data_IF_314332268997
#
_entry.id   IF_314332268997
#
_cell.length_a   1.000
_cell.length_b   1.000
_cell.length_c   1.000
_cell.angle_alpha   90.00
_cell.angle_beta   90.00
_cell.angle_gamma   90.00
#
_symmetry.space_group_name_H-M   'P 1'
#
loop_
_entity.id
_entity.type
_entity.pdbx_description
1 polymer ?
#
# COMPACT_ATOMS: atom_id res chain seq x y z
N UNK A 1 -2.17 -15.51 -3.40
CA UNK A 1 -0.92 -14.72 -2.68
C UNK A 1 -1.83 -14.41 -1.30
N UNK A 2 -1.27 -15.35 -0.71
CA UNK A 2 -2.37 -15.59 0.69
C UNK A 2 -1.97 -14.90 1.70
N UNK A 3 -1.33 -13.50 1.43
CA UNK A 3 -1.30 -12.48 2.57
C UNK A 3 -2.58 -11.66 2.60
N UNK A 4 -3.30 -11.55 1.55
CA UNK A 4 -4.58 -10.73 1.61
C UNK A 4 -5.82 -11.71 1.54
N UNK A 5 -5.79 -13.02 1.69
CA UNK A 5 -6.86 -13.58 1.87
C UNK A 5 -7.96 -13.18 3.07
N UNK A 6 -7.19 -12.76 3.94
CA UNK A 6 -8.29 -12.59 4.62
C UNK A 6 -8.99 -10.77 4.88
N UNK A 7 -8.67 -10.44 3.42
CA UNK A 7 -9.73 -9.47 3.45
C UNK A 7 -10.94 -9.69 2.59
N UNK A 8 -10.92 -11.43 1.88
CA UNK A 8 -11.92 -12.05 1.48
C UNK A 8 -12.89 -12.16 2.76
N UNK A 9 -12.64 -12.14 3.84
CA UNK A 9 -13.42 -12.51 4.62
C UNK A 9 -15.26 -12.14 4.45
N UNK A 10 -16.14 -12.90 4.40
CA UNK A 10 -17.45 -12.05 4.18
C UNK A 10 -18.02 -11.41 5.49
N UNK A 11 -18.53 -10.27 5.36
CA UNK A 11 -19.17 -9.55 6.84
C UNK A 11 -17.76 -8.92 7.55
N UNK A 12 -16.26 -9.05 7.43
CA UNK A 12 -16.01 -7.94 7.70
C UNK A 12 -15.93 -6.85 6.50
N UNK A 13 -14.45 -6.72 5.77
CA UNK A 13 -13.88 -5.81 5.14
C UNK A 13 -15.20 -5.54 3.84
N UNK A 14 -15.69 -7.13 3.56
CA UNK A 14 -16.60 -7.13 2.11
C UNK A 14 -17.76 -8.15 2.34
N UNK A 15 -18.22 -7.77 1.16
CA UNK A 15 -19.69 -8.54 1.61
C UNK A 15 -20.05 -10.03 1.05
N UNK A 16 -20.60 -10.82 1.02
CA UNK A 16 -20.66 -12.34 0.60
C UNK A 16 -20.43 -12.43 -1.30
N UNK A 17 -20.73 -11.34 -1.88
CA UNK A 17 -20.68 -10.32 -3.00
C UNK A 17 -19.24 -10.43 -3.30
N UNK A 18 -18.31 -10.08 -2.64
CA UNK A 18 -16.86 -9.04 -2.98
C UNK A 18 -17.12 -7.84 -3.02
N UNK A 19 -18.11 -7.05 -2.90
CA UNK A 19 -18.14 -5.74 -2.72
C UNK A 19 -17.27 -4.98 -1.34
N UNK A 20 -16.69 -4.19 -1.37
CA UNK A 20 -16.19 -3.11 -0.08
C UNK A 20 -17.66 -3.04 0.55
N UNK A 21 -17.35 -3.37 2.18
CA UNK A 21 -18.66 -2.72 3.00
C UNK A 21 -18.76 -1.76 3.35
N UNK A 22 -19.30 -1.03 2.82
CA UNK A 22 -19.84 0.71 3.23
C UNK A 22 -19.68 0.72 4.44
N UNK A 23 -19.48 2.36 4.98
CA UNK A 23 -19.50 2.93 6.14
C UNK A 23 -20.33 4.20 6.11
N UNK A 24 -20.84 4.71 7.22
CA UNK A 24 -21.17 5.71 7.63
C UNK A 24 -20.68 7.09 6.85
N UNK A 25 -18.78 7.60 5.90
CA UNK A 25 -18.38 8.40 5.91
C UNK A 25 -17.96 9.14 6.91
N UNK A 26 -16.49 9.11 6.82
CA UNK A 26 -15.36 9.59 8.00
C UNK A 26 -14.47 10.31 7.21
N UNK A 27 -14.08 11.52 7.57
CA UNK A 27 -12.94 12.34 7.25
C UNK A 27 -11.51 12.05 8.04
N UNK A 28 -10.73 10.81 7.63
CA UNK A 28 -9.33 10.42 8.19
C UNK A 28 -8.44 11.07 7.75
N UNK A 29 -7.27 11.63 8.16
CA UNK A 29 -6.12 12.24 7.86
C UNK A 29 -6.32 12.76 6.23
N UNK A 30 -7.30 14.02 6.16
CA UNK A 30 -7.71 14.40 4.84
C UNK A 30 -8.45 13.74 3.52
N UNK A 31 -8.86 12.29 4.33
CA UNK A 31 -9.36 11.17 2.96
C UNK A 31 -11.18 10.92 3.54
N UNK A 32 -11.54 11.53 2.49
CA UNK A 32 -13.08 10.77 2.42
C UNK A 32 -13.05 9.00 2.64
N UNK A 33 -13.38 8.51 3.77
CA UNK A 33 -13.58 6.97 3.79
C UNK A 33 -15.18 6.58 4.04
N UNK A 34 -15.43 5.85 2.90
CA UNK A 34 -17.05 5.27 2.99
C UNK A 34 -17.17 4.18 3.06
N UNK A 35 -15.83 3.32 3.08
CA UNK A 35 -15.53 1.80 3.86
C UNK A 35 -14.65 1.14 4.68
N UNK A 36 -15.19 -0.16 5.12
CA UNK A 36 -14.79 -0.56 5.90
C UNK A 36 -13.17 -0.82 5.47
N UNK A 37 -12.54 -0.82 4.63
CA UNK A 37 -10.86 -1.43 3.86
C UNK A 37 -10.43 -0.34 4.44
N UNK A 38 -10.82 1.26 3.60
CA UNK A 38 -9.96 2.13 3.99
C UNK A 38 -10.19 2.77 5.23
N UNK A 39 -10.98 2.56 5.99
CA UNK A 39 -10.77 2.46 7.44
C UNK A 39 -10.19 1.72 7.85
N UNK A 40 -9.90 0.62 8.04
CA UNK A 40 -8.60 -0.22 8.61
C UNK A 40 -7.49 -0.26 8.28
N UNK A 41 -7.21 0.72 7.15
CA UNK A 41 -5.56 1.48 6.26
C UNK A 41 -5.62 2.23 7.11
N UNK A 42 -6.46 3.41 7.56
CA UNK A 42 -5.94 4.47 7.62
C UNK A 42 -6.74 4.45 9.61
N UNK A 43 -7.30 4.23 10.59
CA UNK A 43 -7.76 4.40 11.28
C UNK A 43 -7.58 3.40 12.62
N UNK A 44 -6.63 3.71 13.94
CA UNK A 44 -6.22 3.05 14.33
C UNK A 44 -6.72 2.11 15.68
N UNK A 45 -8.24 2.50 15.44
CA UNK A 45 -9.58 2.58 16.15
C UNK A 45 -10.08 1.65 15.44
N UNK A 46 -10.17 1.22 14.14
CA UNK A 46 -11.06 0.41 13.59
C UNK A 46 -10.61 -1.47 14.04
N UNK A 47 -12.15 -1.61 14.13
CA UNK A 47 -11.91 -3.12 14.72
C UNK A 47 -11.44 -4.51 13.79
N UNK A 48 -11.21 -3.28 12.68
CA UNK A 48 -10.21 -4.65 11.63
C UNK A 48 -8.26 -4.22 11.81
N UNK A 49 -8.38 -2.83 12.38
CA UNK A 49 -6.98 -2.75 12.49
C UNK A 49 -5.82 -3.63 12.37
N UNK A 50 -6.11 -4.63 13.37
CA UNK A 50 -5.26 -5.32 13.63
C UNK A 50 -5.66 -6.63 13.08
N UNK A 51 -5.85 -7.07 11.65
CA UNK A 51 -6.08 -8.05 10.76
C UNK A 51 -4.64 -8.18 10.13
N UNK A 52 -3.83 -6.91 10.21
CA UNK A 52 -2.10 -7.21 9.89
C UNK A 52 -1.31 -6.80 10.83
N UNK A 53 -0.77 -8.01 11.25
CA UNK A 53 0.44 -7.08 12.82
C UNK A 53 1.46 -6.10 11.55
N UNK A 54 1.68 -4.90 12.72
CA UNK A 54 2.83 -3.66 12.33
C UNK A 54 3.95 -4.22 11.56
N UNK A 55 4.53 -5.34 11.54
CA UNK A 55 5.72 -5.70 10.68
C UNK A 55 5.03 -6.15 9.49
N UNK A 56 3.60 -7.17 9.13
CA UNK A 56 2.77 -7.09 7.72
C UNK A 56 2.81 -5.82 7.56
N UNK A 57 2.07 -4.65 8.08
CA UNK A 57 2.11 -2.80 7.74
C UNK A 57 3.00 -2.56 6.96
N UNK A 58 4.22 -2.98 7.12
CA UNK A 58 5.22 -2.12 7.12
C UNK A 58 5.76 -2.85 5.36
N UNK A 59 5.54 -4.44 5.24
CA UNK A 59 5.53 -4.86 3.90
C UNK A 59 5.47 -4.62 2.98
N UNK A 60 6.45 -4.42 2.06
CA UNK A 60 6.17 -3.71 0.37
C UNK A 60 4.73 -4.02 -0.35
N UNK A 61 4.70 -5.06 0.24
CA UNK A 61 3.06 -5.62 -0.90
C UNK A 61 1.81 -4.66 -0.19
N UNK A 62 1.49 -4.72 0.93
CA UNK A 62 0.83 -4.31 1.90
C UNK A 62 0.77 -2.42 1.40
N UNK A 63 2.42 -1.65 1.64
CA UNK A 63 2.07 -0.75 1.17
C UNK A 63 1.47 -0.45 -0.06
N UNK A 64 1.77 -1.20 -0.88
CA UNK A 64 1.07 -1.02 -2.54
C UNK A 64 -0.11 -1.14 -2.25
N UNK A 65 -0.59 -2.02 -1.85
CA UNK A 65 -2.12 -1.91 -1.70
C UNK A 65 -2.69 -0.57 -1.03
N UNK A 66 -2.22 -0.21 0.03
CA UNK A 66 -2.11 0.81 1.00
C UNK A 66 -2.76 2.53 -0.34
N UNK A 67 -1.67 2.44 -0.82
CA UNK A 67 -1.49 3.28 -1.44
C UNK A 67 -2.46 3.47 -2.99
N UNK A 68 -2.88 2.63 -3.76
CA UNK A 68 -3.78 1.82 -4.19
C UNK A 68 -5.34 2.19 -3.62
N UNK A 69 -5.54 1.74 -2.61
CA UNK A 69 -6.62 2.20 -1.93
C UNK A 69 -6.93 3.44 -1.50
N UNK A 70 -6.46 4.26 -1.09
CA UNK A 70 -6.37 5.38 -0.86
C UNK A 70 -6.84 6.68 -2.28
N UNK A 71 -5.74 6.33 -2.79
CA UNK A 71 -5.92 6.69 -3.90
C UNK A 71 -5.35 7.97 -4.44
N UNK A 72 -5.71 8.95 -5.70
CA UNK A 72 -5.64 10.58 -5.75
C UNK A 72 -6.15 11.21 -5.11
N UNK A 73 -6.16 12.30 -5.64
CA UNK A 73 -7.17 13.68 -4.98
C UNK A 73 -7.90 13.38 -5.64
N UNK A 74 -8.29 13.22 -7.14
CA UNK A 74 -9.86 12.89 -7.76
C UNK A 74 -10.72 11.42 -7.27
N UNK A 75 -10.50 11.06 -6.37
CA UNK A 75 -11.34 10.26 -5.47
C UNK A 75 -11.25 8.72 -6.50
N UNK A 76 -10.61 8.34 -7.01
CA UNK A 76 -10.28 6.82 -8.01
C UNK A 76 -10.71 5.68 -6.97
N UNK A 77 -11.62 5.81 -5.90
CA UNK A 77 -11.79 4.38 -5.24
C UNK A 77 -12.94 3.26 -5.98
N UNK A 78 -12.56 2.06 -5.50
CA UNK A 78 -13.04 1.05 -6.21
C UNK A 78 -14.63 0.21 -5.08
N UNK A 79 -15.84 -0.25 -5.42
CA UNK A 79 -16.53 -0.79 -4.84
C UNK A 79 -16.33 -1.79 -4.75
N UNK A 80 -15.55 -2.55 -5.82
CA UNK A 80 -14.99 -4.19 -5.30
C UNK A 80 -13.68 -4.26 -4.43
N UNK A 81 -13.28 -4.99 -4.06
CA UNK A 81 -11.82 -5.27 -3.37
C UNK A 81 -10.64 -6.18 -4.21
N UNK A 82 -11.41 -6.93 -5.80
CA UNK A 82 -10.43 -7.21 -6.45
C UNK A 82 -9.71 -6.59 -7.67
N UNK A 83 -10.39 -5.22 -8.02
CA UNK A 83 -9.63 -4.68 -8.93
C UNK A 83 -7.83 -4.27 -7.94
N UNK A 84 -8.72 -4.24 -6.48
CA UNK A 84 -7.28 -3.48 -6.04
C UNK A 84 -6.02 -4.80 -5.81
N UNK A 85 -6.84 -5.70 -5.22
CA UNK A 85 -5.72 -7.41 -5.28
C UNK A 85 -5.67 -7.23 -6.60
N UNK A 86 -5.60 -7.20 -7.75
CA UNK A 86 -5.17 -7.39 -9.04
C UNK A 86 -4.09 -7.17 -9.29
N UNK A 87 -4.51 -5.26 -8.95
CA UNK A 87 -3.14 -4.22 -8.93
C UNK A 87 -2.31 -4.63 -8.48
N UNK A 88 -2.52 -4.24 -6.87
CA UNK A 88 -1.30 -4.76 -6.18
C UNK A 88 -0.76 -6.10 -6.72
N UNK A 89 -1.06 -7.61 -6.90
CA UNK A 89 0.10 -8.09 -7.26
C UNK A 89 0.21 -7.56 -8.92
N UNK A 90 0.06 -7.14 -10.08
CA UNK A 90 0.69 -7.17 -10.44
C UNK A 90 1.55 -6.21 -10.81
N UNK A 91 1.68 -5.05 -10.01
CA UNK A 91 2.22 -4.50 -9.59
C UNK A 91 3.81 -4.79 -8.68
N UNK A 92 3.70 -5.64 -7.82
CA UNK A 92 4.46 -6.21 -6.70
C UNK A 92 5.06 -7.42 -8.01
N UNK A 93 4.49 -8.17 -8.46
CA UNK A 93 5.44 -9.24 -9.69
C UNK A 93 6.40 -8.29 -10.94
N UNK A 94 5.86 -6.64 -10.40
CA UNK A 94 7.20 -6.59 -11.70
C UNK A 94 7.86 -5.50 -11.22
N UNK A 95 8.13 -5.29 -9.89
CA UNK A 95 9.05 -4.35 -9.37
C UNK A 95 9.79 -5.33 -8.82
N UNK A 96 9.57 -6.41 -7.77
CA UNK A 96 10.03 -6.93 -6.92
C UNK A 96 10.63 -8.57 -7.60
N UNK A 97 11.66 -8.61 -7.54
CA UNK A 97 12.54 -10.01 -7.94
C UNK A 97 12.63 -10.64 -6.94
N UNK A 98 12.34 -12.34 -7.47
CA UNK A 98 12.29 -13.12 -6.32
C UNK A 98 13.51 -14.20 -7.07
N UNK A 99 14.16 -14.96 -5.66
CA UNK A 99 14.71 -16.50 -6.76
C UNK A 99 14.14 -17.40 -5.46
N UNK A 100 14.83 -18.94 -5.88
CA UNK A 100 14.85 -19.52 -5.07
C UNK A 100 15.66 -19.79 -4.31
N UNK A 101 15.12 -19.48 -2.45
CA UNK A 101 16.45 -20.39 -1.70
C UNK A 101 16.20 -21.37 -1.85
N UNK A 102 18.28 -21.90 -2.09
CA UNK A 102 19.04 -23.29 -2.54
C UNK A 102 18.70 -24.08 -1.27
N UNK A 103 18.31 -23.69 0.49
CA UNK A 103 18.40 -24.42 1.18
C UNK A 103 17.06 -24.68 1.50
N UNK A 104 16.18 -24.16 1.34
CA UNK A 104 14.36 -24.14 1.63
C UNK A 104 13.82 -24.34 1.30
N UNK A 105 14.13 -23.81 -0.54
CA UNK A 105 13.17 -24.36 -1.69
C UNK A 105 11.84 -23.57 -1.85
N UNK A 106 12.19 -22.33 -0.99
CA UNK A 106 11.22 -21.18 -0.83
C UNK A 106 11.43 -20.18 -1.83
N UNK A 107 10.10 -19.44 -2.49
CA UNK A 107 10.51 -18.50 -3.13
C UNK A 107 10.62 -16.97 -1.78
N UNK A 108 11.66 -16.57 -2.31
CA UNK A 108 12.05 -15.24 -1.33
C UNK A 108 12.39 -13.79 -2.06
N UNK A 109 12.26 -12.93 -2.09
CA UNK A 109 12.45 -11.45 -2.81
C UNK A 109 13.68 -11.15 -2.23
N UNK A 110 14.54 -10.83 -3.60
CA UNK A 110 15.93 -10.59 -3.50
C UNK A 110 16.03 -8.96 -3.99
N UNK A 111 14.98 -8.30 -4.00
CA UNK A 111 14.82 -6.88 -4.19
C UNK A 111 14.88 -6.06 -2.62
N UNK A 112 16.00 -5.08 -2.61
CA UNK A 112 15.95 -4.29 -1.54
C UNK A 112 15.04 -3.10 -1.78
N UNK A 113 14.05 -2.94 -0.76
CA UNK A 113 12.71 -1.74 -0.65
C UNK A 113 13.42 -0.67 0.00
N UNK A 114 13.85 0.68 -0.10
CA UNK A 114 13.40 1.83 0.85
C UNK A 114 12.77 2.57 0.52
N UNK A 115 11.98 3.51 1.61
CA UNK A 115 10.71 4.61 1.45
C UNK A 115 12.32 5.67 1.51
N UNK A 116 12.12 6.49 0.83
CA UNK A 116 13.08 7.46 0.68
C UNK A 116 12.58 9.17 0.98
N UNK A 117 12.81 9.87 1.83
CA UNK A 117 12.71 11.55 2.09
C UNK A 117 13.97 11.93 1.71
N UNK A 118 14.05 13.14 0.74
CA UNK A 118 14.98 14.21 0.96
C UNK A 118 14.70 15.54 1.50
N UNK A 119 15.71 15.74 2.17
CA UNK A 119 15.78 16.81 3.56
C UNK A 119 16.63 17.70 3.03
N UNK A 120 15.73 18.92 3.13
CA UNK A 120 16.31 19.98 3.12
C UNK A 120 18.15 20.12 4.26
N UNK A 121 18.80 20.92 4.03
CA UNK A 121 19.77 21.10 5.48
C UNK A 121 19.20 21.98 6.96
N UNK A 122 18.12 22.25 6.44
CA UNK A 122 17.16 22.99 7.48
C UNK A 122 16.25 21.64 8.18
N UNK A 123 16.51 20.17 7.97
CA UNK A 123 14.94 19.24 8.31
C UNK A 123 14.11 18.87 7.88
N UNK A 124 13.39 19.74 7.08
CA UNK A 124 12.23 20.17 5.92
C UNK A 124 12.68 19.20 5.22
N UNK A 125 11.53 18.25 4.98
CA UNK A 125 10.99 17.34 3.96
C UNK A 125 10.82 18.37 2.60
N UNK A 126 11.59 18.20 1.44
CA UNK A 126 12.30 18.67 0.46
C UNK A 126 11.03 18.15 -0.76
N UNK A 127 11.98 16.24 -0.83
CA UNK A 127 10.53 15.42 -2.00
C UNK A 127 10.47 14.19 -0.64
N UNK A 128 9.30 13.80 -0.72
CA UNK A 128 8.30 14.26 -0.89
C UNK A 128 7.88 15.37 -0.18
N UNK A 129 6.97 16.27 -0.78
CA UNK A 129 6.51 17.72 -0.04
C UNK A 129 5.76 16.73 1.23
N UNK A 130 5.85 17.24 2.40
CA UNK A 130 4.84 16.84 3.62
C UNK A 130 4.57 15.26 3.77
N UNK A 131 5.81 15.02 4.61
CA UNK A 131 5.86 13.26 4.54
C UNK A 131 4.90 13.39 5.54
N UNK A 132 4.03 13.74 6.29
CA UNK A 132 3.01 13.53 7.04
C UNK A 132 1.64 13.06 6.21
N UNK A 133 1.67 13.68 5.28
CA UNK A 133 0.80 12.84 4.72
C UNK A 133 1.10 11.26 3.98
N UNK A 134 -0.24 10.00 4.23
CA UNK A 134 0.02 9.18 3.47
C UNK A 134 0.55 8.76 1.72
N UNK A 135 -0.12 9.36 1.28
CA UNK A 135 0.01 9.77 -0.48
C UNK A 135 1.09 10.48 -0.66
N UNK A 136 1.92 10.55 0.09
CA UNK A 136 3.17 11.34 -0.02
C UNK A 136 4.12 10.52 -0.14
N UNK A 137 5.20 9.93 -1.07
CA UNK A 137 5.91 8.57 -0.88
C UNK A 137 6.95 8.62 -2.30
N UNK A 138 8.00 7.93 -1.64
CA UNK A 138 8.95 7.66 -2.81
C UNK A 138 9.65 6.28 -2.81
N UNK A 139 9.36 5.31 -3.00
CA UNK A 139 10.01 4.14 -3.02
C UNK A 139 11.29 3.65 -4.00
N UNK A 140 12.38 3.40 -3.56
CA UNK A 140 13.70 3.16 -4.12
C UNK A 140 13.73 1.36 -3.49
N UNK A 141 13.62 0.85 -5.13
CA UNK A 141 13.62 -0.94 -5.44
C UNK A 141 14.70 -1.23 -6.16
N UNK A 142 15.76 -1.60 -5.32
CA UNK A 142 17.01 -1.72 -5.96
C UNK A 142 16.83 -3.49 -6.29
N UNK A 143 17.27 -3.85 -7.63
CA UNK A 143 17.42 -5.60 -7.98
C UNK A 143 19.35 -5.47 -7.69
N UNK A 144 19.42 -5.92 -6.94
CA UNK A 144 21.40 -5.81 -6.82
C UNK A 144 21.96 -6.63 -7.86
N UNK A 145 20.92 -8.07 -8.25
CA UNK A 145 21.71 -8.78 -9.59
C UNK A 145 21.57 -8.23 -11.44
N UNK A 146 20.21 -7.45 -11.16
CA UNK A 146 19.89 -6.69 -12.60
C UNK A 146 20.61 -5.49 -13.05
N UNK A 147 21.39 -5.17 -11.29
CA UNK A 147 21.45 -3.93 -11.50
C UNK A 147 21.05 -2.24 -11.88
N UNK A 148 19.61 -2.60 -11.16
CA UNK A 148 18.60 -2.11 -11.63
C UNK A 148 17.63 -1.02 -10.58
N UNK A 149 17.48 0.15 -10.77
CA UNK A 149 16.58 0.62 -9.71
C UNK A 149 15.37 1.61 -10.09
N UNK A 150 14.50 0.44 -9.48
CA UNK A 150 13.03 1.25 -10.02
C UNK A 150 12.58 1.77 -8.96
N UNK A 151 11.74 3.38 -9.36
CA UNK A 151 11.24 4.44 -8.45
C UNK A 151 9.90 4.30 -8.33
N UNK A 152 8.80 4.03 -7.34
CA UNK A 152 7.75 4.60 -7.71
C UNK A 152 7.69 5.85 -6.63
N UNK A 153 7.05 6.49 -7.07
CA UNK A 153 6.74 8.21 -6.23
C UNK A 153 5.32 8.34 -6.75
N UNK A 154 4.77 9.10 -5.59
CA UNK A 154 3.80 9.85 -5.48
C UNK A 154 3.86 10.94 -4.93
N UNK A 155 3.14 12.31 -5.24
CA UNK A 155 2.85 13.69 -4.26
C UNK A 155 1.53 14.05 -4.53
N UNK A 156 0.76 13.90 -3.35
CA UNK A 156 -0.75 14.35 -3.54
C UNK A 156 -0.63 15.94 -3.54
N UNK A 157 -1.61 16.14 -4.34
CA UNK A 157 -2.26 17.11 -4.74
C UNK A 157 -1.14 18.54 -5.14
N UNK A 158 -0.78 17.61 -6.44
CA UNK A 158 0.64 18.50 -7.08
C UNK A 158 0.59 17.98 -8.73
N UNK A 159 0.29 18.96 -9.67
CA UNK A 159 0.37 18.68 -10.97
C UNK A 159 1.97 18.53 -11.33
N UNK A 160 2.09 17.59 -11.67
CA UNK A 160 3.86 17.13 -12.49
C UNK A 160 4.06 18.10 -13.88
#
# INVERSE_FOLDING_TARGET
MDFFDRLKEPGKLVTGKGRLKKNLGEQINGFEVWDELRRMLLDEESEYWDLYSPVERDEFIFQILFHLCLGGELCQYEDDLEPYLKATKLLYKDVISVSKDPETQHIVPTSLVFKAVAKTKNGQSYFPFDEDNPQNFCYLIIDPVKRVVTVIIHQFGSSF
#
